data_IF_964015676086
#
_entry.id   IF_964015676086
#
_cell.length_a   1.000
_cell.length_b   1.000
_cell.length_c   1.000
_cell.angle_alpha   90.00
_cell.angle_beta   90.00
_cell.angle_gamma   90.00
#
_symmetry.space_group_name_H-M   'P 1'
#
loop_
_entity.id
_entity.type
_entity.pdbx_description
1 polymer ?
#
# COMPACT_ATOMS: atom_id res chain seq x y z
N UNK A 1 -31.90 1.06 -2.57
CA UNK A 1 -30.41 1.11 -3.29
C UNK A 1 -29.65 2.09 -2.28
N UNK A 2 -28.88 1.42 -1.01
CA UNK A 2 -28.52 2.11 0.16
C UNK A 2 -27.62 2.87 -0.50
N UNK A 3 -27.30 3.95 -0.33
CA UNK A 3 -26.10 5.41 -0.90
C UNK A 3 -25.03 4.60 0.49
N UNK A 4 -23.80 4.18 0.63
CA UNK A 4 -22.74 4.00 0.86
C UNK A 4 -21.56 5.10 1.02
N UNK A 5 -22.34 6.43 1.89
CA UNK A 5 -21.44 7.37 1.92
C UNK A 5 -19.85 6.93 2.48
N UNK A 6 -18.86 7.46 2.28
CA UNK A 6 -17.61 7.34 3.16
C UNK A 6 -18.38 7.87 4.39
N UNK A 7 -17.69 7.22 5.80
CA UNK A 7 -18.39 7.35 7.17
C UNK A 7 -17.59 9.24 8.10
N UNK A 8 -17.04 9.71 6.94
CA UNK A 8 -16.17 10.84 7.23
C UNK A 8 -17.20 12.09 6.81
N UNK A 9 -18.39 11.61 5.52
CA UNK A 9 -19.44 12.47 4.98
C UNK A 9 -20.64 12.51 5.51
N UNK A 10 -20.81 13.85 5.44
CA UNK A 10 -22.68 13.60 5.62
C UNK A 10 -22.84 14.76 4.91
N UNK A 11 -24.23 14.72 4.67
CA UNK A 11 -25.45 15.66 3.77
C UNK A 11 -24.51 17.05 4.87
N UNK A 12 -24.49 18.03 3.43
CA UNK A 12 -24.13 19.28 4.24
C UNK A 12 -25.13 20.34 4.72
N UNK A 13 -25.52 20.89 5.83
CA UNK A 13 -26.14 21.96 6.52
C UNK A 13 -26.14 22.96 6.48
N UNK A 14 -26.96 24.17 7.13
CA UNK A 14 -26.79 25.19 7.77
C UNK A 14 -25.58 26.19 7.39
N UNK A 15 -24.70 26.49 7.67
CA UNK A 15 -23.85 27.95 6.85
C UNK A 15 -22.60 26.63 6.16
N UNK A 16 -22.19 25.57 6.06
CA UNK A 16 -21.61 25.34 4.88
C UNK A 16 -22.55 24.63 3.84
N UNK A 17 -23.57 24.38 3.96
CA UNK A 17 -24.65 23.82 2.43
C UNK A 17 -24.64 25.42 2.27
N UNK A 18 -24.82 26.31 2.56
CA UNK A 18 -24.99 28.03 2.18
C UNK A 18 -23.96 28.90 1.50
N UNK A 19 -22.52 28.20 2.12
CA UNK A 19 -21.61 28.50 1.51
C UNK A 19 -21.01 27.95 0.14
N UNK A 20 -21.81 26.94 -0.58
CA UNK A 20 -21.54 26.12 -1.32
C UNK A 20 -22.69 25.91 -2.66
N UNK A 21 -23.86 26.26 -2.07
CA UNK A 21 -25.20 26.66 -2.35
C UNK A 21 -25.27 27.06 -3.94
N UNK A 22 -24.21 28.06 -4.12
CA UNK A 22 -24.33 29.06 -5.19
C UNK A 22 -23.64 28.68 -6.27
N UNK A 23 -22.84 27.02 -6.01
CA UNK A 23 -21.67 26.61 -7.11
C UNK A 23 -22.53 25.61 -7.62
N UNK A 24 -23.64 25.30 -7.07
CA UNK A 24 -24.51 23.32 -7.30
C UNK A 24 -25.22 23.79 -8.74
N UNK A 25 -25.44 23.20 -9.52
CA UNK A 25 -26.36 23.39 -10.66
C UNK A 25 -26.42 22.07 -10.75
N UNK A 26 -28.35 21.88 -11.60
CA UNK A 26 -29.30 20.36 -11.62
C UNK A 26 -29.34 19.62 -10.55
N UNK A 27 -29.26 18.55 -10.99
CA UNK A 27 -29.60 17.53 -9.75
C UNK A 27 -28.22 16.89 -9.14
N UNK A 28 -27.45 17.88 -8.37
CA UNK A 28 -25.93 17.71 -7.82
C UNK A 28 -26.71 17.76 -6.22
N UNK A 29 -26.00 17.38 -5.34
CA UNK A 29 -25.88 17.03 -3.98
C UNK A 29 -24.94 17.17 -3.37
N UNK A 30 -24.92 18.15 -2.07
CA UNK A 30 -23.89 18.83 -1.34
C UNK A 30 -23.13 17.68 -0.10
N UNK A 31 -22.30 17.28 -0.29
CA UNK A 31 -21.62 16.62 1.45
C UNK A 31 -20.65 17.52 1.83
N UNK A 32 -20.47 17.12 3.08
CA UNK A 32 -19.54 18.30 4.17
C UNK A 32 -18.84 16.59 4.56
N UNK A 33 -17.47 17.19 5.17
CA UNK A 33 -16.95 16.30 5.81
C UNK A 33 -17.27 16.07 7.58
N UNK A 34 -16.52 15.41 8.47
CA UNK A 34 -16.15 15.89 9.69
C UNK A 34 -15.30 16.67 9.56
N UNK A 35 -15.32 17.92 11.46
CA UNK A 35 -14.52 18.49 11.30
C UNK A 35 -13.22 17.87 11.20
N UNK A 36 -12.25 18.90 10.91
CA UNK A 36 -11.00 18.92 10.25
C UNK A 36 -10.06 20.10 10.76
N UNK A 37 -9.71 19.18 12.54
CA UNK A 37 -8.72 20.29 13.32
C UNK A 37 -7.62 20.39 12.92
N UNK A 38 -7.08 21.75 12.55
CA UNK A 38 -5.71 22.01 11.54
C UNK A 38 -5.33 23.48 12.42
N UNK A 39 -4.00 23.28 13.15
CA UNK A 39 -3.68 24.26 14.13
C UNK A 39 -4.32 24.65 15.27
N UNK A 40 -5.52 24.23 15.68
CA UNK A 40 -6.56 24.37 16.53
C UNK A 40 -8.00 24.52 16.46
N UNK A 41 -7.94 25.08 14.78
CA UNK A 41 -9.26 25.55 14.27
C UNK A 41 -9.83 24.50 13.57
N UNK A 42 -11.05 25.03 13.37
CA UNK A 42 -12.05 23.64 12.84
C UNK A 42 -12.71 24.36 11.35
N UNK A 43 -12.51 23.18 10.46
CA UNK A 43 -12.07 23.70 9.26
C UNK A 43 -13.50 22.02 8.63
N UNK A 44 -14.00 22.24 7.69
CA UNK A 44 -14.88 21.37 7.01
C UNK A 44 -14.15 21.13 5.22
N UNK A 45 -14.33 19.94 4.99
CA UNK A 45 -14.31 19.99 3.11
C UNK A 45 -15.73 19.93 3.11
N UNK A 46 -16.21 20.63 2.23
CA UNK A 46 -17.58 20.59 1.27
C UNK A 46 -17.82 20.45 -0.08
N UNK A 47 -18.32 18.99 -0.65
CA UNK A 47 -18.34 18.69 -1.73
C UNK A 47 -19.15 18.53 -2.57
N UNK A 48 -19.27 19.13 -3.95
CA UNK A 48 -20.80 19.01 -4.80
C UNK A 48 -20.22 17.68 -5.54
N UNK A 49 -21.46 16.74 -5.80
CA UNK A 49 -21.04 15.55 -6.41
C UNK A 49 -22.74 15.24 -7.39
N UNK A 50 -22.48 14.89 -8.43
CA UNK A 50 -23.67 14.29 -9.36
C UNK A 50 -24.48 13.26 -8.55
N UNK A 51 -25.47 13.12 -8.75
CA UNK A 51 -26.63 12.01 -8.35
C UNK A 51 -25.98 10.88 -8.59
N UNK A 52 -25.73 10.53 -10.18
CA UNK A 52 -25.40 9.23 -10.32
C UNK A 52 -23.68 9.11 -9.78
N UNK A 53 -23.13 10.04 -9.26
CA UNK A 53 -21.70 9.30 -8.64
C UNK A 53 -22.17 9.04 -7.29
N UNK A 54 -23.30 8.61 -6.57
CA UNK A 54 -23.19 8.15 -4.78
C UNK A 54 -22.77 6.85 -5.00
N UNK A 55 -22.54 6.06 -5.99
CA UNK A 55 -21.98 4.51 -5.89
C UNK A 55 -20.24 4.72 -5.68
N UNK A 56 -19.26 5.72 -5.97
CA UNK A 56 -17.96 6.00 -5.01
C UNK A 56 -17.51 7.25 -5.32
N UNK A 57 -18.08 7.92 -4.35
CA UNK A 57 -17.72 9.05 -3.67
C UNK A 57 -15.81 9.32 -3.66
N UNK A 58 -15.06 8.10 -3.23
CA UNK A 58 -13.89 7.58 -3.09
C UNK A 58 -12.98 8.29 -4.09
N UNK A 59 -13.67 8.47 -5.45
CA UNK A 59 -12.77 8.36 -6.50
C UNK A 59 -13.70 9.53 -7.64
N UNK A 60 -14.73 9.72 -7.19
CA UNK A 60 -15.18 11.14 -7.72
C UNK A 60 -15.25 12.20 -7.06
N UNK A 61 -14.17 12.61 -6.81
CA UNK A 61 -14.06 13.75 -6.26
C UNK A 61 -14.35 15.17 -7.16
N UNK A 62 -15.53 15.81 -7.27
CA UNK A 62 -16.09 16.80 -8.48
C UNK A 62 -15.45 18.07 -8.12
N UNK A 63 -16.05 18.83 -7.42
CA UNK A 63 -15.70 19.93 -7.08
C UNK A 63 -15.95 20.22 -5.42
N UNK A 64 -15.09 20.72 -4.91
CA UNK A 64 -14.92 21.39 -3.60
C UNK A 64 -14.34 22.08 -3.30
N UNK A 65 -14.65 22.57 -1.76
CA UNK A 65 -13.74 23.96 -0.90
C UNK A 65 -13.10 23.51 0.87
N UNK A 66 -12.51 24.29 1.52
CA UNK A 66 -12.78 24.08 2.80
C UNK A 66 -13.26 25.96 3.10
N UNK A 67 -14.15 25.20 4.18
CA UNK A 67 -14.95 26.15 4.72
C UNK A 67 -14.64 25.99 5.94
N UNK A 68 -14.93 27.28 6.79
CA UNK A 68 -15.02 27.62 8.56
C UNK A 68 -15.80 27.40 9.20
N UNK A 69 -15.64 26.99 10.63
CA UNK A 69 -16.92 27.19 11.46
C UNK A 69 -17.96 28.14 11.15
N UNK A 70 -17.56 29.30 10.14
CA UNK A 70 -18.66 30.67 10.23
C UNK A 70 -19.09 30.94 8.73
N UNK A 71 -18.51 29.16 8.33
CA UNK A 71 -19.43 29.09 6.67
C UNK A 71 -18.43 29.80 5.53
N UNK A 72 -17.39 30.85 5.82
CA UNK A 72 -16.38 31.12 5.16
C UNK A 72 -15.34 30.32 4.21
N UNK A 73 -15.49 30.82 3.08
CA UNK A 73 -14.74 29.92 1.93
C UNK A 73 -13.12 29.91 2.40
N UNK A 74 -12.26 29.14 2.41
CA UNK A 74 -11.00 29.28 2.58
C UNK A 74 -10.02 29.02 1.49
N UNK A 75 -9.04 30.37 1.33
CA UNK A 75 -8.55 30.73 -0.11
C UNK A 75 -7.37 29.92 0.06
N UNK A 76 -6.82 29.83 1.50
CA UNK A 76 -5.35 29.37 1.60
C UNK A 76 -5.41 27.92 1.18
N UNK A 77 -4.46 27.69 0.01
CA UNK A 77 -4.18 26.58 -0.35
C UNK A 77 -3.41 25.96 0.23
N UNK A 78 -2.72 26.27 1.06
CA UNK A 78 -1.91 25.26 2.09
C UNK A 78 -2.46 24.44 2.78
N UNK A 79 -3.53 24.99 3.85
CA UNK A 79 -4.50 24.91 4.39
C UNK A 79 -5.06 23.60 3.57
N UNK A 80 -6.16 24.50 2.85
CA UNK A 80 -6.41 23.21 1.68
C UNK A 80 -6.03 22.10 1.32
N UNK A 81 -4.26 21.96 1.01
CA UNK A 81 -3.89 20.50 1.28
C UNK A 81 -3.90 20.19 2.34
N UNK A 82 -3.65 20.63 3.40
CA UNK A 82 -3.68 19.64 4.54
C UNK A 82 -5.08 18.96 4.74
N UNK A 83 -6.11 19.25 4.67
CA UNK A 83 -6.90 19.16 4.98
C UNK A 83 -7.65 18.17 3.83
N UNK A 84 -7.30 18.34 2.66
CA UNK A 84 -7.76 17.11 1.33
C UNK A 84 -6.72 16.29 1.76
N UNK A 85 -5.62 16.25 2.15
CA UNK A 85 -4.71 14.88 2.58
C UNK A 85 -5.08 14.29 3.74
N UNK A 86 -5.39 15.29 4.97
CA UNK A 86 -6.30 14.23 5.61
C UNK A 86 -7.38 13.13 5.19
N UNK A 87 -8.47 13.74 4.37
CA UNK A 87 -9.85 13.37 3.90
C UNK A 87 -9.04 12.10 2.64
N UNK A 88 -8.04 12.36 1.93
CA UNK A 88 -7.45 11.82 1.42
C UNK A 88 -6.84 10.10 1.52
N UNK A 89 -6.47 10.42 3.02
CA UNK A 89 -5.71 9.11 3.69
C UNK A 89 -6.94 8.18 4.35
N UNK A 90 -8.13 9.19 4.75
CA UNK A 90 -8.63 7.73 5.11
C UNK A 90 -9.68 7.68 4.14
N UNK A 91 -10.23 7.97 2.74
CA UNK A 91 -10.28 7.66 1.54
C UNK A 91 -9.78 6.17 1.43
N UNK A 92 -8.08 6.18 0.99
CA UNK A 92 -7.16 5.55 0.81
C UNK A 92 -7.72 4.34 1.80
N UNK A 93 -7.47 4.53 2.98
CA UNK A 93 -7.49 3.49 4.22
C UNK A 93 -8.80 2.72 3.98
N UNK A 94 -9.99 3.40 4.50
CA UNK A 94 -11.27 2.72 4.61
C UNK A 94 -11.50 1.65 3.04
N UNK A 95 -11.07 2.26 1.59
CA UNK A 95 -11.35 1.39 0.46
C UNK A 95 -10.28 -0.07 0.76
N UNK A 96 -9.22 -0.04 1.32
CA UNK A 96 -8.39 -1.03 1.11
C UNK A 96 -8.04 -1.66 2.83
N UNK A 97 -9.19 -1.37 3.82
CA UNK A 97 -9.05 -1.91 4.95
C UNK A 97 -9.55 -3.07 5.02
N UNK A 98 -10.15 -3.87 4.01
CA UNK A 98 -10.43 -5.15 3.99
C UNK A 98 -9.47 -5.94 3.39
N UNK A 99 -8.42 -5.36 2.37
CA UNK A 99 -7.24 -6.33 2.30
C UNK A 99 -6.24 -6.03 3.46
N UNK A 100 -5.80 -5.06 3.49
CA UNK A 100 -5.04 -4.93 4.92
C UNK A 100 -5.29 -6.23 5.61
N UNK A 101 -7.11 -6.14 6.34
CA UNK A 101 -7.13 -6.96 7.59
C UNK A 101 -6.65 -8.51 7.05
N UNK A 102 -6.97 -8.94 5.78
CA UNK A 102 -6.77 -10.29 5.53
C UNK A 102 -5.17 -10.52 5.09
N UNK A 103 -4.01 -9.51 5.03
CA UNK A 103 -2.87 -9.98 4.90
C UNK A 103 -2.38 -9.57 6.05
N UNK A 104 -2.94 -9.13 7.03
CA UNK A 104 -1.92 -9.57 8.53
C UNK A 104 -2.07 -10.83 8.91
N UNK A 105 -3.14 -12.24 8.16
CA UNK A 105 -3.41 -13.04 8.78
C UNK A 105 -2.13 -13.78 8.47
N UNK A 106 -1.24 -13.38 7.77
CA UNK A 106 0.21 -14.39 6.63
C UNK A 106 1.03 -14.33 8.03
N UNK A 107 1.40 -15.02 8.38
CA UNK A 107 2.70 -15.60 9.13
C UNK A 107 4.16 -15.49 8.44
N UNK A 108 4.92 -14.44 8.61
CA UNK A 108 6.25 -14.30 8.12
C UNK A 108 7.09 -15.64 8.67
N UNK A 109 7.15 -15.78 9.95
CA UNK A 109 7.86 -16.97 10.10
C UNK A 109 8.06 -18.41 9.66
N UNK A 110 7.10 -18.45 8.97
CA UNK A 110 6.78 -19.84 7.97
C UNK A 110 8.04 -19.83 7.37
N UNK A 111 9.02 -19.25 6.81
CA UNK A 111 10.16 -18.93 5.95
C UNK A 111 11.50 -19.73 7.12
N UNK A 112 11.23 -19.70 8.58
CA UNK A 112 12.05 -19.57 9.23
C UNK A 112 13.24 -21.35 9.18
N UNK A 113 12.04 -22.14 8.91
CA UNK A 113 12.44 -23.41 9.16
C UNK A 113 12.92 -23.57 7.53
N UNK A 114 12.74 -22.93 6.49
CA UNK A 114 12.87 -23.03 5.31
C UNK A 114 14.76 -23.15 5.19
N UNK A 115 14.78 -21.40 6.27
CA UNK A 115 16.51 -21.47 6.04
C UNK A 115 16.94 -21.93 6.11
N UNK A 116 16.91 -22.78 7.57
CA UNK A 116 17.76 -23.90 8.22
C UNK A 116 17.93 -25.09 7.64
N UNK A 117 16.54 -25.30 6.71
CA UNK A 117 16.94 -26.30 5.52
C UNK A 117 17.58 -26.23 4.19
N UNK A 118 17.81 -24.93 3.68
CA UNK A 118 18.43 -24.37 2.50
C UNK A 118 20.15 -24.38 2.97
N UNK A 119 20.19 -23.98 4.11
CA UNK A 119 21.50 -24.16 5.00
C UNK A 119 22.69 -25.48 4.62
N UNK A 120 21.30 -26.46 5.30
CA UNK A 120 21.13 -27.77 5.63
C UNK A 120 21.61 -28.39 4.26
N UNK A 121 20.73 -28.40 3.63
CA UNK A 121 20.55 -28.98 2.18
C UNK A 121 21.90 -28.45 1.39
N UNK A 122 21.91 -27.20 1.03
CA UNK A 122 23.26 -26.22 0.77
C UNK A 122 24.46 -27.09 0.65
N UNK A 123 25.06 -27.42 2.05
CA UNK A 123 26.01 -27.06 2.31
C UNK A 123 26.58 -28.56 1.45
N UNK A 124 25.63 -29.93 1.81
CA UNK A 124 25.71 -30.95 1.35
C UNK A 124 25.70 -30.93 -0.11
N UNK A 125 25.12 -30.20 -0.91
CA UNK A 125 25.35 -30.20 -1.98
C UNK A 125 26.36 -29.35 -2.97
N UNK A 126 27.25 -28.36 -2.07
CA UNK A 126 28.27 -28.05 -1.96
C UNK A 126 28.96 -29.29 -2.24
N UNK A 127 29.07 -29.90 -1.24
CA UNK A 127 30.63 -31.29 -0.43
C UNK A 127 30.34 -31.66 -2.10
N UNK A 128 29.26 -31.83 -2.45
CA UNK A 128 29.01 -33.42 -3.50
C UNK A 128 29.66 -32.19 -4.75
N UNK A 129 29.55 -31.50 -4.85
CA UNK A 129 30.27 -30.73 -6.52
C UNK A 129 31.21 -30.17 -6.69
N UNK A 130 32.29 -30.95 -5.68
CA UNK A 130 33.67 -30.51 -5.38
C UNK A 130 33.73 -28.66 -5.21
N UNK A 131 35.13 -28.45 -4.69
CA UNK A 131 36.14 -26.98 -4.59
C UNK A 131 35.25 -26.27 -5.72
N UNK A 132 35.49 -25.95 -6.64
CA UNK A 132 35.28 -24.91 -7.55
C UNK A 132 33.12 -25.11 -7.87
N UNK A 133 32.93 -26.13 -8.45
CA UNK A 133 31.40 -25.71 -8.52
C UNK A 133 30.34 -25.76 -6.78
N UNK A 134 31.26 -26.18 -6.34
CA UNK A 134 30.57 -25.75 -4.84
C UNK A 134 30.68 -24.56 -4.24
N UNK A 135 31.92 -23.75 -4.65
CA UNK A 135 31.18 -22.20 -4.12
C UNK A 135 30.86 -21.46 -5.14
N UNK A 136 30.65 -21.73 -6.46
CA UNK A 136 29.82 -20.69 -7.43
C UNK A 136 27.92 -20.99 -6.76
N UNK A 137 28.04 -22.65 -6.14
CA UNK A 137 26.16 -23.04 -5.88
C UNK A 137 26.60 -22.49 -4.83
N UNK A 138 27.53 -22.18 -3.61
CA UNK A 138 27.16 -21.22 -2.45
C UNK A 138 26.99 -19.61 -2.69
N UNK A 139 27.35 -19.43 -3.10
CA UNK A 139 26.72 -17.77 -3.68
C UNK A 139 25.55 -17.85 -4.13
N UNK A 140 24.46 -18.81 -4.81
CA UNK A 140 23.15 -18.56 -4.85
C UNK A 140 22.04 -19.41 -3.84
N UNK A 141 22.97 -20.13 -3.06
CA UNK A 141 22.05 -20.35 -1.56
C UNK A 141 22.37 -19.09 -1.11
N UNK A 142 23.40 -18.53 -0.74
CA UNK A 142 23.11 -17.97 0.13
C UNK A 142 22.36 -16.30 -0.29
N UNK A 143 22.31 -15.96 -1.39
CA UNK A 143 21.52 -15.15 -2.20
C UNK A 143 20.47 -15.60 -1.37
N UNK A 144 19.59 -16.82 -1.92
CA UNK A 144 18.52 -17.14 -1.37
C UNK A 144 18.19 -17.20 -0.33
N UNK A 145 18.75 -17.70 0.86
CA UNK A 145 18.73 -17.83 2.07
C UNK A 145 18.31 -16.56 2.99
N UNK A 146 19.31 -15.01 2.07
CA UNK A 146 19.40 -13.52 1.98
C UNK A 146 18.07 -12.95 2.22
N UNK A 147 17.23 -13.75 0.69
CA UNK A 147 15.81 -13.28 0.35
C UNK A 147 14.63 -13.78 1.27
N UNK A 148 15.46 -15.34 2.06
CA UNK A 148 14.15 -15.63 3.02
C UNK A 148 14.62 -14.61 4.12
N UNK A 149 15.43 -14.28 4.52
CA UNK A 149 15.77 -13.73 5.85
C UNK A 149 15.57 -12.36 5.90
N UNK A 150 15.59 -11.47 4.99
CA UNK A 150 14.71 -10.09 4.39
C UNK A 150 13.52 -10.58 4.41
N UNK A 151 12.94 -11.16 4.06
CA UNK A 151 11.50 -11.56 3.23
C UNK A 151 10.34 -11.84 5.02
N UNK A 152 11.25 -12.10 6.06
CA UNK A 152 11.09 -12.49 7.34
C UNK A 152 11.03 -11.15 7.61
N UNK A 153 11.66 -10.29 7.92
CA UNK A 153 12.33 -8.71 8.42
C UNK A 153 11.40 -8.30 8.25
N UNK A 154 10.40 -7.83 6.75
CA UNK A 154 9.67 -7.20 6.08
C UNK A 154 8.63 -7.35 6.89
N UNK A 155 8.50 -8.75 6.37
CA UNK A 155 6.86 -9.34 6.57
C UNK A 155 6.71 -8.66 8.63
N UNK A 156 7.46 -8.94 9.21
CA UNK A 156 7.13 -8.65 10.32
C UNK A 156 6.97 -6.91 10.59
N UNK A 157 7.66 -6.52 10.11
CA UNK A 157 7.53 -4.71 10.27
C UNK A 157 6.20 -4.34 9.53
N UNK A 158 5.97 -5.04 8.13
CA UNK A 158 4.65 -4.73 7.32
C UNK A 158 3.20 -4.90 8.66
N UNK A 159 3.39 -6.37 9.24
CA UNK A 159 2.35 -6.73 9.84
C UNK A 159 2.12 -5.82 11.26
N UNK A 160 3.74 -5.11 11.95
CA UNK A 160 3.52 -4.37 13.11
C UNK A 160 2.39 -2.82 12.64
N UNK A 161 3.44 -2.23 11.30
CA UNK A 161 3.15 -0.95 10.77
C UNK A 161 1.26 -1.50 10.50
N UNK A 162 0.63 -2.32 9.76
CA UNK A 162 -0.41 -2.64 9.61
C UNK A 162 -1.87 -2.86 10.58
N UNK A 163 -1.05 -3.32 12.35
CA UNK A 163 -1.53 -2.99 13.40
C UNK A 163 -1.73 -2.13 13.56
N UNK A 164 -1.52 -1.16 13.38
CA UNK A 164 -0.89 -0.08 14.20
C UNK A 164 -1.75 0.80 13.27
N UNK A 165 -2.00 0.63 11.91
CA UNK A 165 -2.56 1.46 10.82
C UNK A 165 -4.42 0.90 11.52
N UNK A 166 -4.44 -0.55 11.40
CA UNK A 166 -5.83 -0.81 12.08
C UNK A 166 -6.41 -0.45 13.09
N UNK A 167 -5.62 -0.25 14.30
CA UNK A 167 -5.70 -0.23 15.87
C UNK A 167 -6.06 1.71 15.59
N UNK A 168 -5.38 2.70 14.81
CA UNK A 168 -5.66 4.01 14.86
C UNK A 168 -6.79 4.14 14.21
N UNK A 169 -7.26 3.42 12.67
CA UNK A 169 -8.16 4.02 12.03
C UNK A 169 -9.29 3.82 13.39
N UNK A 170 -9.51 2.28 14.11
CA UNK A 170 -10.13 2.29 14.82
C UNK A 170 -10.93 3.38 16.20
N UNK A 171 -9.77 4.10 16.26
CA UNK A 171 -9.44 5.04 17.26
C UNK A 171 -10.62 6.00 16.77
N UNK A 172 -10.29 6.82 15.50
CA UNK A 172 -10.94 7.62 14.72
C UNK A 172 -12.31 6.86 14.32
N UNK A 173 -13.26 7.40 15.30
CA UNK A 173 -14.52 6.99 15.38
C UNK A 173 -15.06 8.08 14.25
N UNK A 174 -16.20 7.31 13.58
CA UNK A 174 -17.21 7.74 13.09
C UNK A 174 -17.91 9.13 13.63
N UNK A 175 -18.07 10.33 12.92
CA UNK A 175 -18.62 11.35 13.82
C UNK A 175 -17.32 12.08 14.85
N UNK A 176 -16.43 11.40 14.96
CA UNK A 176 -15.58 12.54 15.97
C UNK A 176 -14.47 13.74 14.63
N UNK A 177 -14.12 14.83 15.50
CA UNK A 177 -12.85 15.64 14.66
C UNK A 177 -11.61 14.75 13.98
N UNK A 178 -11.38 15.21 13.18
CA UNK A 178 -10.03 14.28 12.84
C UNK A 178 -9.13 15.34 13.57
N UNK A 179 -8.22 15.14 14.50
CA UNK A 179 -6.92 15.96 14.89
C UNK A 179 -5.62 15.63 13.99
N UNK A 180 -5.36 17.30 12.91
CA UNK A 180 -4.20 16.64 12.12
C UNK A 180 -2.60 15.92 13.11
N UNK A 181 -2.47 16.00 14.14
CA UNK A 181 -1.48 15.39 14.27
C UNK A 181 -1.86 13.56 14.83
N UNK A 182 -3.22 13.30 14.98
CA UNK A 182 -3.54 12.19 14.69
C UNK A 182 -3.19 11.44 13.15
N UNK A 183 -3.89 12.00 12.55
CA UNK A 183 -3.79 11.90 10.94
C UNK A 183 -2.48 11.62 10.30
N UNK A 184 -1.25 12.80 10.84
CA UNK A 184 -0.02 12.94 10.69
C UNK A 184 0.58 11.32 10.81
N UNK A 185 0.21 11.25 12.19
CA UNK A 185 0.66 10.09 12.53
C UNK A 185 0.68 8.57 12.01
N UNK A 186 -1.20 8.29 11.46
CA UNK A 186 -1.64 7.50 10.41
C UNK A 186 -0.55 7.48 9.27
N UNK A 187 -0.76 8.61 8.67
CA UNK A 187 0.17 8.95 7.40
C UNK A 187 1.24 8.67 7.29
N UNK A 188 1.70 8.91 8.50
CA UNK A 188 3.49 8.17 8.82
C UNK A 188 3.87 6.83 8.49
N UNK A 189 3.00 6.46 9.79
CA UNK A 189 2.76 4.89 9.19
C UNK A 189 2.25 4.04 8.51
N UNK A 190 1.53 4.49 7.24
CA UNK A 190 0.97 4.14 6.46
C UNK A 190 1.99 4.10 5.35
N UNK A 191 2.68 5.38 5.15
CA UNK A 191 4.07 5.56 4.04
C UNK A 191 4.99 4.58 4.45
N UNK A 192 5.02 4.14 5.20
CA UNK A 192 6.05 3.06 6.59
C UNK A 192 6.07 1.97 5.50
N UNK A 193 4.49 1.30 6.31
CA UNK A 193 3.80 0.05 5.28
C UNK A 193 3.52 -0.02 3.82
N UNK A 194 3.73 0.87 3.02
CA UNK A 194 4.09 0.75 1.43
C UNK A 194 5.32 1.15 1.19
N UNK A 195 6.26 1.19 2.11
CA UNK A 195 7.52 1.35 1.60
C UNK A 195 8.59 0.20 1.88
N UNK A 196 7.95 -0.26 3.09
CA UNK A 196 8.22 -1.94 3.49
C UNK A 196 7.90 -2.96 2.33
N UNK A 197 6.57 -2.97 2.09
CA UNK A 197 5.68 -3.49 1.34
C UNK A 197 6.48 -3.70 -0.22
N UNK A 198 6.92 -2.51 -0.64
CA UNK A 198 7.62 -2.06 -2.21
C UNK A 198 8.97 -2.95 -1.83
N UNK A 199 9.38 -2.75 -0.92
CA UNK A 199 11.01 -3.31 -0.30
C UNK A 199 10.68 -4.99 -0.92
N UNK A 200 9.93 -5.55 -0.01
CA UNK A 200 9.67 -6.86 -0.38
C UNK A 200 9.59 -7.12 -1.63
N UNK A 201 8.62 -6.70 -2.65
CA UNK A 201 8.41 -6.99 -3.64
C UNK A 201 10.00 -6.24 -4.60
N UNK A 202 11.10 -5.49 -3.96
CA UNK A 202 11.89 -5.54 -4.94
C UNK A 202 13.18 -6.85 -4.33
N UNK A 203 13.16 -7.05 -3.16
CA UNK A 203 13.66 -8.31 -3.16
C UNK A 203 13.45 -9.86 -3.54
N UNK A 204 12.24 -9.60 -3.87
CA UNK A 204 11.63 -10.77 -4.55
C UNK A 204 12.27 -10.91 -5.99
N UNK A 205 11.99 -9.79 -6.39
CA UNK A 205 12.52 -9.77 -8.00
C UNK A 205 13.62 -9.37 -7.89
N UNK A 206 14.71 -8.72 -7.58
CA UNK A 206 15.88 -9.26 -7.33
C UNK A 206 16.69 -10.06 -7.10
N UNK A 207 16.04 -11.21 -6.34
CA UNK A 207 16.31 -12.85 -6.11
C UNK A 207 16.11 -13.39 -6.93
N UNK A 208 15.60 -12.97 -8.58
CA UNK A 208 15.34 -14.06 -9.15
C UNK A 208 16.32 -15.14 -9.60
N UNK A 209 17.77 -14.49 -10.04
CA UNK A 209 18.95 -15.12 -10.35
C UNK A 209 19.20 -16.35 -9.17
N UNK A 210 19.07 -16.10 -8.14
CA UNK A 210 19.67 -17.15 -6.68
C UNK A 210 18.27 -17.83 -6.64
N UNK A 211 17.29 -17.59 -6.61
CA UNK A 211 16.08 -18.44 -6.63
C UNK A 211 16.05 -19.43 -7.89
N UNK A 212 16.48 -18.79 -9.15
CA UNK A 212 16.49 -19.58 -10.28
C UNK A 212 17.51 -20.92 -10.08
N UNK A 213 18.89 -20.68 -9.92
CA UNK A 213 20.23 -21.62 -9.81
C UNK A 213 19.68 -22.04 -8.38
N UNK A 214 19.01 -21.51 -7.03
CA UNK A 214 18.98 -22.84 -6.01
C UNK A 214 18.25 -24.05 -6.52
N UNK A 215 16.71 -23.48 -7.16
CA UNK A 215 16.12 -24.87 -7.51
C UNK A 215 16.82 -25.15 -8.73
N UNK A 216 17.76 -25.24 -9.59
CA UNK A 216 18.65 -25.79 -10.54
C UNK A 216 19.20 -26.97 -10.06
N UNK A 217 19.72 -26.38 -9.13
CA UNK A 217 21.17 -26.94 -7.67
C UNK A 217 20.31 -28.14 -7.02
N UNK A 218 19.01 -27.94 -6.81
CA UNK A 218 18.27 -28.75 -5.85
C UNK A 218 17.43 -29.93 -6.25
N UNK A 219 17.13 -29.55 -8.02
CA UNK A 219 16.34 -30.57 -9.00
C UNK A 219 17.66 -31.35 -9.36
N UNK A 220 19.11 -30.91 -9.95
CA UNK A 220 20.39 -32.16 -9.87
C UNK A 220 20.77 -32.92 -8.84
N UNK A 221 20.50 -32.27 -7.93
CA UNK A 221 20.95 -33.07 -6.39
C UNK A 221 19.56 -34.12 -6.44
N UNK A 222 18.27 -33.65 -6.29
CA UNK A 222 17.26 -34.73 -6.59
C UNK A 222 17.87 -35.76 -7.43
N UNK A 223 17.91 -35.60 -8.70
CA UNK A 223 18.22 -36.56 -9.89
C UNK A 223 19.47 -37.45 -9.80
N UNK A 224 20.59 -36.82 -9.01
CA UNK A 224 21.73 -37.85 -8.49
C UNK A 224 21.84 -38.00 -7.13
N UNK A 225 20.46 -38.32 -6.92
CA UNK A 225 19.96 -39.04 -5.67
C UNK A 225 21.16 -38.96 -4.33
N UNK A 226 21.62 -37.56 -4.70
CA UNK A 226 22.39 -36.82 -2.85
C UNK A 226 22.06 -37.15 -1.97
N UNK A 227 20.78 -37.27 -1.42
CA UNK A 227 20.00 -37.18 -0.24
C UNK A 227 18.95 -38.27 -0.08
N UNK A 228 19.23 -38.32 1.42
CA UNK A 228 18.14 -39.56 1.99
C UNK A 228 16.95 -39.36 1.80
N UNK A 229 15.92 -40.46 2.56
CA UNK A 229 14.47 -40.29 1.61
C UNK A 229 13.72 -38.65 2.61
N UNK A 230 14.04 -38.41 3.85
CA UNK A 230 13.44 -37.50 4.33
C UNK A 230 13.84 -35.98 3.63
N UNK A 231 15.41 -36.32 3.57
CA UNK A 231 15.98 -34.91 2.51
C UNK A 231 15.23 -34.75 1.60
N UNK A 232 15.12 -35.91 0.57
CA UNK A 232 14.11 -35.66 -0.43
C UNK A 232 12.87 -34.87 -0.29
N UNK A 233 12.10 -34.79 0.63
CA UNK A 233 10.89 -34.87 1.10
C UNK A 233 10.75 -33.04 1.52
N UNK A 234 12.13 -32.55 2.24
CA UNK A 234 12.66 -31.43 2.21
C UNK A 234 12.44 -30.74 0.84
N UNK A 235 13.95 -31.17 0.00
CA UNK A 235 14.04 -30.61 -1.33
C UNK A 235 12.62 -30.21 -2.04
N UNK A 236 11.83 -31.22 -1.90
CA UNK A 236 10.40 -30.77 -2.56
C UNK A 236 9.55 -29.81 -2.13
N UNK A 237 9.44 -29.91 -0.62
CA UNK A 237 8.90 -28.27 -0.47
C UNK A 237 9.93 -27.66 -0.55
N UNK A 238 10.81 -27.13 -0.45
CA UNK A 238 11.91 -26.10 -0.78
C UNK A 238 11.52 -25.42 -2.76
N UNK A 239 11.60 -26.61 -3.54
CA UNK A 239 11.28 -26.58 -4.51
C UNK A 239 9.73 -25.84 -4.99
N UNK A 240 9.09 -26.37 -4.60
CA UNK A 240 7.43 -26.09 -4.53
C UNK A 240 7.39 -24.69 -3.89
N UNK A 241 8.06 -24.41 -3.19
CA UNK A 241 8.33 -22.92 -2.24
C UNK A 241 8.59 -21.69 -3.36
N UNK A 242 9.69 -22.76 -4.13
CA UNK A 242 10.78 -21.53 -5.29
C UNK A 242 9.15 -21.63 -6.21
N UNK A 243 8.70 -22.49 -6.61
CA UNK A 243 7.37 -22.13 -7.89
C UNK A 243 6.74 -21.49 -7.47
N UNK A 244 6.12 -21.37 -6.51
CA UNK A 244 5.28 -20.45 -5.66
C UNK A 244 5.94 -18.71 -5.78
N UNK A 245 7.15 -18.93 -5.42
CA UNK A 245 7.57 -17.39 -5.88
C UNK A 245 7.88 -16.94 -6.83
N UNK A 246 8.09 -17.71 -8.02
CA UNK A 246 8.21 -17.08 -9.33
C UNK A 246 6.73 -16.84 -10.26
N UNK A 247 5.43 -17.95 -9.65
CA UNK A 247 3.80 -16.93 -10.26
C UNK A 247 3.96 -15.88 -8.91
N UNK A 248 4.36 -15.49 -7.91
CA UNK A 248 4.52 -14.43 -7.33
C UNK A 248 5.72 -13.02 -8.20
N UNK A 249 6.25 -13.58 -8.61
CA UNK A 249 7.05 -12.92 -9.44
C UNK A 249 6.55 -12.20 -10.53
N UNK A 250 6.15 -13.38 -11.64
CA UNK A 250 4.73 -13.06 -12.55
C UNK A 250 3.84 -12.15 -12.25
N UNK A 251 3.36 -12.48 -11.77
CA UNK A 251 2.26 -11.14 -11.03
C UNK A 251 2.78 -9.97 -10.83
N UNK A 252 3.84 -9.61 -9.89
CA UNK A 252 4.27 -8.59 -9.83
C UNK A 252 5.09 -7.70 -11.30
N UNK A 253 5.10 -8.28 -12.00
CA UNK A 253 5.56 -7.89 -13.36
C UNK A 253 4.53 -7.38 -13.81
N UNK A 254 3.58 -8.11 -14.13
CA UNK A 254 2.32 -7.66 -14.63
C UNK A 254 1.74 -6.70 -13.63
N UNK A 255 1.64 -6.16 -12.84
CA UNK A 255 1.04 -5.36 -11.89
C UNK A 255 1.68 -4.19 -12.14
N UNK A 256 2.69 -4.12 -12.29
CA UNK A 256 3.94 -2.83 -12.61
C UNK A 256 4.29 -2.86 -13.89
N UNK A 257 2.95 -3.62 -14.51
CA UNK A 257 2.76 -3.20 -16.32
C UNK A 257 3.90 -3.12 -16.94
N UNK A 258 4.93 -4.46 -16.45
CA UNK A 258 6.74 -4.19 -17.10
C UNK A 258 6.27 -5.40 -18.02
N UNK A 259 7.23 -5.31 -18.78
CA UNK A 259 7.10 -6.77 -20.08
C UNK A 259 8.57 -7.27 -19.52
N UNK A 260 9.33 -6.94 -18.61
CA UNK A 260 11.07 -7.70 -18.30
C UNK A 260 11.48 -7.43 -16.53
N UNK A 261 11.64 -8.34 -16.18
CA UNK A 261 11.95 -8.56 -15.14
C UNK A 261 13.01 -7.24 -14.73
N UNK A 262 14.05 -6.60 -15.28
CA UNK A 262 14.44 -5.27 -15.42
C UNK A 262 13.65 -3.92 -15.09
N UNK A 263 12.69 -4.02 -16.24
CA UNK A 263 11.61 -2.82 -16.05
C UNK A 263 10.94 -3.09 -14.53
N UNK A 264 10.57 -3.80 -14.46
CA UNK A 264 9.70 -4.40 -13.21
C UNK A 264 10.49 -4.07 -11.81
N UNK A 265 11.81 -3.95 -11.82
CA UNK A 265 12.79 -3.94 -10.82
C UNK A 265 12.89 -2.53 -11.12
N UNK A 266 12.87 -1.48 -12.15
CA UNK A 266 12.96 -0.07 -12.26
C UNK A 266 12.07 0.81 -11.76
N UNK A 267 10.70 0.07 -12.11
CA UNK A 267 9.36 0.58 -11.96
C UNK A 267 9.16 1.01 -10.48
N UNK A 268 9.55 -0.52 -9.24
CA UNK A 268 9.56 -0.41 -8.25
C UNK A 268 10.34 0.30 -7.68
N UNK A 269 11.84 0.51 -8.21
CA UNK A 269 12.60 1.39 -7.58
C UNK A 269 12.17 3.18 -7.52
N UNK A 270 11.19 3.48 -9.13
CA UNK A 270 11.36 4.83 -9.10
C UNK A 270 9.53 5.43 -8.47
N UNK A 271 8.90 4.58 -8.20
CA UNK A 271 7.87 4.40 -7.31
C UNK A 271 7.58 5.63 -6.50
N UNK A 272 6.54 6.43 -6.56
CA UNK A 272 6.27 7.91 -5.66
C UNK A 272 6.32 7.47 -4.23
N UNK A 273 7.15 7.57 -3.15
CA UNK A 273 6.90 6.94 -2.16
C UNK A 273 5.66 8.04 -1.34
N UNK A 274 5.35 9.16 -1.45
CA UNK A 274 4.55 9.83 -1.15
C UNK A 274 3.68 10.14 -2.01
N UNK A 275 2.96 9.15 -2.76
CA UNK A 275 1.79 9.03 -3.37
C UNK A 275 0.69 9.64 -2.50
N UNK A 276 0.42 9.44 -1.82
CA UNK A 276 -0.97 10.47 -0.81
C UNK A 276 -0.95 11.70 -1.26
N UNK A 277 0.46 12.19 -1.14
CA UNK A 277 0.84 13.54 -1.41
C UNK A 277 0.41 13.73 -2.80
N UNK A 278 1.10 13.04 -3.59
CA UNK A 278 0.81 13.59 -5.06
C UNK A 278 -0.10 13.23 -5.75
N UNK A 279 -1.42 12.31 -5.10
CA UNK A 279 -2.64 12.17 -5.68
C UNK A 279 -3.16 13.55 -5.08
N UNK A 280 -3.22 14.24 -3.74
CA UNK A 280 -3.66 15.15 -3.13
C UNK A 280 -3.25 16.57 -4.00
N UNK A 281 -2.35 16.72 -4.48
CA UNK A 281 -1.68 17.71 -5.53
C UNK A 281 -1.61 17.59 -6.80
N UNK A 282 -2.45 16.42 -7.34
CA UNK A 282 -2.96 16.55 -8.87
C UNK A 282 -4.31 16.70 -8.66
N UNK A 283 -5.05 16.37 -7.54
CA UNK A 283 -6.26 16.65 -7.34
C UNK A 283 -6.64 18.17 -7.30
N UNK A 284 -5.21 18.81 -6.23
CA UNK A 284 -5.95 20.28 -6.24
C UNK A 284 -5.47 21.27 -7.68
N UNK A 285 -4.82 20.48 -8.35
CA UNK A 285 -4.36 20.90 -9.61
C UNK A 285 -5.64 20.35 -10.67
N UNK A 286 -6.25 19.61 -10.78
CA UNK A 286 -7.24 19.18 -11.31
C UNK A 286 -8.87 19.58 -11.18
N UNK A 287 -9.06 19.12 -9.73
CA UNK A 287 -10.50 19.45 -9.31
C UNK A 287 -10.63 21.30 -9.12
N UNK A 288 -11.42 21.66 -9.52
CA UNK A 288 -11.94 23.06 -9.17
C UNK A 288 -12.04 23.03 -7.93
N UNK A 289 -11.30 23.79 -7.15
CA UNK A 289 -11.11 24.41 -5.79
C UNK A 289 -12.32 25.69 -6.40
N UNK A 290 -13.63 25.62 -5.64
CA UNK A 290 -14.67 26.98 -5.83
C UNK A 290 -13.89 28.23 -5.82
N UNK A 291 -13.08 28.51 -5.11
CA UNK A 291 -12.38 29.27 -4.61
C UNK A 291 -11.38 30.20 -5.94
N UNK A 292 -12.42 31.19 -6.64
CA UNK A 292 -10.84 31.57 -7.97
C UNK A 292 -10.74 31.07 -8.91
N UNK A 293 -11.63 30.68 -9.85
CA UNK A 293 -11.77 31.48 -11.51
C UNK A 293 -13.02 31.77 -11.43
N UNK A 294 -12.99 33.47 -11.63
CA UNK A 294 -14.14 33.96 -11.80
C UNK A 294 -14.63 33.58 -12.75
N UNK A 295 -15.63 32.92 -13.30
CA UNK A 295 -17.00 32.90 -13.65
C UNK A 295 -17.90 34.50 -14.07
N UNK A 296 -17.06 35.37 -14.06
CA UNK A 296 -17.26 36.03 -14.75
C UNK A 296 -17.62 36.31 -16.70
N UNK A 297 -19.17 35.10 -16.72
CA UNK A 297 -19.99 35.42 -17.66
C UNK A 297 -21.58 34.22 -16.98
#
# INVERSE_FOLDING_TARGET
>A
MTIKLLWIMSPAKGVFKTAVAPFKRGFQQIYMSTDLIIDGESYRLVGIYPVSVLLRMETNFGQFVVVDQAGRLVSDRNLTRRCLRMYQLIVTLDNNAGYLKKNLTAAPHSFVPIIQYVERLGNQVRERLGPEAGEAAQIHLDGYKEYLQKGVELGDRIISAGKDIMRRLETIKEGKPLLEQEMSLLDKTMLDFMDDSRKRVLILLESHTARVETKRLFAKALANQWFGTDEKKLVRSVVALLEHSFQMEQMSIHECRAQTLAQAIWTVKNEVHDFIGKHTDELLQQKWLLVAEGKSR
#
